data_IF_276104545915
#
_entry.id   IF_276104545915
#
_cell.length_a   1.000
_cell.length_b   1.000
_cell.length_c   1.000
_cell.angle_alpha   90.00
_cell.angle_beta   90.00
_cell.angle_gamma   90.00
#
_symmetry.space_group_name_H-M   'P 1'
#
loop_
_entity.id
_entity.type
_entity.pdbx_description
1 polymer ?
#
# COMPACT_ATOMS: atom_id res chain seq x y z
N UNK A 1 -27.17 -14.66 0.73
CA UNK A 1 -26.69 -15.72 1.61
C UNK A 1 -25.50 -15.29 1.69
N UNK A 2 -24.89 -15.02 2.80
CA UNK A 2 -23.11 -14.29 3.08
C UNK A 2 -23.11 -15.22 3.81
N UNK A 3 -21.96 -16.02 3.19
CA UNK A 3 -21.34 -16.96 3.89
C UNK A 3 -19.51 -16.75 3.87
N UNK A 4 -18.89 -16.98 5.29
CA UNK A 4 -17.92 -17.18 5.77
C UNK A 4 -16.69 -17.85 4.84
N UNK A 5 -15.95 -16.84 4.15
CA UNK A 5 -15.25 -17.85 3.15
C UNK A 5 -13.94 -17.85 3.35
N UNK A 6 -13.53 -17.26 4.72
CA UNK A 6 -12.22 -17.12 5.43
C UNK A 6 -12.05 -16.72 6.87
N UNK A 7 -11.20 -17.00 7.41
CA UNK A 7 -10.63 -16.82 8.57
C UNK A 7 -8.95 -16.24 8.67
N UNK A 8 -8.41 -14.74 8.90
CA UNK A 8 -7.37 -15.41 9.18
C UNK A 8 -6.65 -14.81 10.39
N UNK A 9 -5.91 -15.17 11.20
CA UNK A 9 -5.00 -14.54 12.25
C UNK A 9 -3.51 -13.98 12.08
N UNK A 10 -3.66 -12.45 11.82
CA UNK A 10 -2.39 -11.46 11.83
C UNK A 10 -1.12 -11.75 13.04
N UNK A 11 -0.09 -11.77 13.31
CA UNK A 11 0.75 -11.30 13.79
C UNK A 11 0.80 -10.76 14.91
N UNK A 12 0.13 -10.03 14.53
CA UNK A 12 -0.31 -8.59 15.27
C UNK A 12 -1.25 -8.98 16.17
N UNK A 13 -2.13 -9.72 16.39
CA UNK A 13 -3.08 -10.74 16.57
C UNK A 13 -4.45 -10.07 16.56
N UNK A 14 -4.71 -9.33 15.16
CA UNK A 14 -5.91 -9.22 14.82
C UNK A 14 -6.71 -10.45 13.82
N UNK A 15 -7.91 -10.18 14.08
CA UNK A 15 -8.67 -11.25 12.98
C UNK A 15 -9.45 -11.07 11.97
N UNK A 16 -9.37 -11.24 10.65
CA UNK A 16 -10.02 -11.33 9.65
C UNK A 16 -11.06 -11.98 9.06
N UNK A 17 -12.42 -11.92 9.24
CA UNK A 17 -13.25 -12.68 8.68
C UNK A 17 -13.31 -12.19 7.12
N UNK A 18 -13.77 -12.94 6.04
CA UNK A 18 -13.97 -12.73 4.84
C UNK A 18 -15.15 -13.19 4.52
N UNK A 19 -16.02 -12.20 3.97
CA UNK A 19 -17.42 -12.31 3.67
C UNK A 19 -17.89 -12.10 2.49
N UNK A 20 -17.77 -12.95 1.25
CA UNK A 20 -18.38 -12.46 0.10
C UNK A 20 -19.85 -12.22 0.04
N UNK A 21 -19.71 -11.11 -0.91
CA UNK A 21 -21.10 -10.72 -1.14
C UNK A 21 -20.83 -10.39 -2.45
N UNK A 22 -22.25 -11.39 -3.29
CA UNK A 22 -22.10 -11.18 -4.38
C UNK A 22 -23.51 -9.77 -4.76
N UNK A 23 -23.14 -8.62 -5.20
CA UNK A 23 -24.10 -8.07 -5.55
C UNK A 23 -24.66 -8.09 -6.87
N UNK A 24 -26.14 -8.30 -6.89
CA UNK A 24 -26.66 -8.64 -8.57
C UNK A 24 -26.56 -6.96 -9.00
N UNK A 25 -26.07 -7.88 -10.13
CA UNK A 25 -25.62 -6.98 -11.41
C UNK A 25 -26.90 -5.83 -11.78
N UNK A 26 -27.67 -5.16 -11.25
CA UNK A 26 -28.70 -4.30 -11.74
C UNK A 26 -28.14 -3.25 -12.74
N UNK A 27 -27.84 -3.50 -14.34
CA UNK A 27 -27.40 -2.77 -15.02
C UNK A 27 -26.97 -1.50 -15.54
N UNK A 28 -26.18 -1.04 -14.05
CA UNK A 28 -26.09 0.32 -14.89
C UNK A 28 -25.14 -0.29 -15.90
N UNK A 29 -24.97 -0.43 -16.85
CA UNK A 29 -24.20 -0.70 -18.14
C UNK A 29 -24.28 0.56 -18.76
N UNK A 30 -24.37 2.18 -18.19
CA UNK A 30 -24.21 3.44 -19.12
C UNK A 30 -22.92 3.17 -20.03
N UNK A 31 -23.63 3.06 -21.22
CA UNK A 31 -23.43 2.76 -22.65
C UNK A 31 -21.50 3.28 -22.57
N UNK A 32 -20.68 2.51 -22.99
CA UNK A 32 -19.54 2.66 -22.79
C UNK A 32 -19.39 3.17 -24.40
N UNK A 33 -19.54 4.71 -24.47
CA UNK A 33 -19.83 5.22 -25.61
C UNK A 33 -18.69 5.17 -26.10
N UNK A 34 -18.12 5.00 -27.11
CA UNK A 34 -16.79 5.07 -27.63
C UNK A 34 -16.01 6.70 -28.16
N UNK A 35 -16.44 7.56 -26.98
CA UNK A 35 -16.08 8.27 -26.44
C UNK A 35 -14.60 8.64 -26.09
N UNK A 36 -14.18 9.49 -27.23
CA UNK A 36 -12.61 10.05 -26.50
C UNK A 36 -12.22 10.56 -24.91
N UNK A 37 -11.31 9.77 -24.27
CA UNK A 37 -11.49 10.53 -23.11
C UNK A 37 -10.92 12.11 -22.74
N UNK A 38 -12.20 12.57 -22.26
CA UNK A 38 -12.04 14.22 -22.42
C UNK A 38 -10.38 14.58 -21.43
N UNK A 39 -10.51 13.86 -20.37
CA UNK A 39 -9.68 14.15 -19.12
C UNK A 39 -8.02 12.75 -19.06
N UNK A 40 -7.71 12.79 -20.12
CA UNK A 40 -6.05 12.25 -19.97
C UNK A 40 -5.00 12.22 -19.15
N UNK A 41 -4.29 11.93 -18.33
CA UNK A 41 -3.68 12.28 -17.54
C UNK A 41 -2.49 10.61 -17.55
N UNK A 42 -1.16 11.36 -17.58
CA UNK A 42 0.18 10.01 -17.28
C UNK A 42 0.44 10.58 -15.81
N UNK A 43 0.50 9.45 -14.77
CA UNK A 43 1.33 9.77 -13.58
C UNK A 43 2.11 8.61 -13.58
N UNK A 44 3.31 9.72 -12.53
CA UNK A 44 4.51 9.16 -12.64
C UNK A 44 4.91 8.77 -11.17
N UNK A 45 5.27 7.97 -10.49
CA UNK A 45 5.60 7.62 -9.09
C UNK A 45 6.91 7.61 -8.36
N UNK A 46 7.20 8.14 -7.51
CA UNK A 46 8.58 8.76 -7.18
C UNK A 46 9.04 8.30 -5.79
N UNK A 47 9.93 8.44 -5.42
CA UNK A 47 10.78 8.45 -3.96
C UNK A 47 10.54 9.67 -3.37
N UNK A 48 10.88 10.91 -4.23
CA UNK A 48 10.55 12.29 -3.17
C UNK A 48 9.35 12.48 -3.43
N UNK A 49 8.14 12.38 -4.69
CA UNK A 49 6.95 12.99 -4.69
C UNK A 49 6.72 11.79 -5.44
N UNK A 50 5.35 11.39 -4.52
CA UNK A 50 4.24 10.01 -4.09
C UNK A 50 3.98 9.71 -6.13
N UNK A 51 3.23 11.13 -6.21
CA UNK A 51 2.54 11.03 -7.43
C UNK A 51 2.39 12.20 -8.12
N UNK A 52 2.86 12.01 -9.42
CA UNK A 52 3.02 13.51 -10.41
C UNK A 52 2.67 13.26 -11.95
N UNK A 53 1.06 14.00 -11.88
CA UNK A 53 0.34 13.59 -12.93
C UNK A 53 0.76 14.88 -14.09
N UNK A 54 0.78 14.40 -15.25
CA UNK A 54 1.47 15.38 -16.35
C UNK A 54 0.70 17.18 -16.23
N UNK A 55 -0.25 17.17 -15.42
CA UNK A 55 -0.68 18.24 -15.39
C UNK A 55 -0.39 19.39 -14.66
N UNK A 56 1.20 18.64 -13.63
CA UNK A 56 1.84 19.76 -12.72
C UNK A 56 1.33 19.51 -11.21
N UNK A 57 0.56 19.22 -10.95
CA UNK A 57 0.38 18.65 -10.22
C UNK A 57 1.25 17.27 -9.33
N UNK A 58 1.42 17.00 -7.66
CA UNK A 58 2.10 16.44 -7.19
C UNK A 58 1.71 15.64 -5.47
N UNK A 59 2.00 15.03 -5.36
CA UNK A 59 1.17 14.40 -4.30
C UNK A 59 2.68 14.17 -3.51
N UNK A 60 3.21 14.75 -2.51
CA UNK A 60 4.16 14.58 -1.53
C UNK A 60 4.39 13.08 -1.33
N UNK A 61 5.12 12.51 -0.78
CA UNK A 61 5.47 10.74 -0.39
C UNK A 61 5.71 11.31 1.46
N UNK A 62 4.79 10.50 2.04
CA UNK A 62 4.41 10.43 4.02
C UNK A 62 5.64 9.96 4.12
N UNK A 63 6.47 9.19 3.39
CA UNK A 63 7.18 8.09 4.10
C UNK A 63 7.01 7.63 5.63
N UNK A 64 5.79 6.70 5.56
CA UNK A 64 5.51 6.18 6.47
C UNK A 64 6.48 4.92 7.54
N UNK A 65 7.41 4.33 6.45
CA UNK A 65 8.57 3.56 6.75
C UNK A 65 9.27 4.64 7.51
N UNK A 66 9.64 5.20 6.92
CA UNK A 66 11.27 6.13 6.95
C UNK A 66 10.45 6.59 8.60
N UNK A 67 9.73 7.28 8.93
CA UNK A 67 9.10 7.82 10.26
C UNK A 67 8.98 6.62 11.15
N UNK A 68 8.52 5.50 10.90
CA UNK A 68 8.52 4.52 12.01
C UNK A 68 9.63 3.86 12.13
N UNK A 69 11.20 3.84 11.74
CA UNK A 69 11.51 3.00 11.25
C UNK A 69 13.15 3.31 12.44
N UNK A 70 12.70 4.51 13.61
CA UNK A 70 13.57 4.19 14.64
C UNK A 70 12.75 3.32 15.29
N UNK A 71 11.12 3.56 16.09
CA UNK A 71 10.50 2.52 16.62
C UNK A 71 10.67 1.28 16.13
N UNK A 72 10.42 0.66 14.73
CA UNK A 72 10.63 -0.73 14.71
C UNK A 72 12.32 -1.27 15.02
N UNK A 73 13.41 -0.50 14.91
CA UNK A 73 15.11 -0.71 15.51
C UNK A 73 14.61 -0.78 16.83
N UNK A 74 14.09 -0.11 17.73
CA UNK A 74 13.93 -0.35 18.68
C UNK A 74 12.67 -1.56 19.44
N UNK A 75 11.89 -1.66 18.61
CA UNK A 75 11.39 -3.29 18.96
C UNK A 75 12.12 -4.29 18.80
N UNK A 76 12.91 -4.49 17.57
CA UNK A 76 13.62 -5.62 17.17
C UNK A 76 14.55 -5.72 17.91
N UNK A 77 15.28 -4.38 18.63
CA UNK A 77 16.06 -5.06 19.38
C UNK A 77 15.78 -4.98 20.91
N UNK A 78 14.44 -5.31 21.67
CA UNK A 78 13.83 -5.48 22.58
C UNK A 78 13.73 -7.01 22.20
N UNK A 79 13.03 -7.24 21.17
CA UNK A 79 12.70 -9.01 20.67
C UNK A 79 13.73 -9.76 20.78
N UNK A 80 15.23 -8.90 20.43
CA UNK A 80 16.69 -10.28 19.78
C UNK A 80 16.74 -10.34 21.28
N UNK A 81 16.53 -9.47 22.16
CA UNK A 81 17.35 -9.70 23.95
C UNK A 81 16.04 -10.64 24.36
N UNK A 82 14.94 -11.23 23.85
CA UNK A 82 14.28 -12.02 24.81
C UNK A 82 14.51 -13.40 24.40
N UNK A 83 13.97 -14.46 25.70
CA UNK A 83 14.27 -15.84 25.21
C UNK A 83 12.82 -16.33 24.34
N UNK A 84 13.07 -16.80 23.04
CA UNK A 84 12.08 -17.23 22.36
C UNK A 84 11.55 -18.39 23.02
N UNK A 85 10.10 -17.78 22.28
CA UNK A 85 9.18 -18.91 22.32
C UNK A 85 8.68 -18.25 24.06
N UNK A 86 8.90 -17.86 24.90
CA UNK A 86 8.71 -17.36 26.24
C UNK A 86 7.45 -16.10 26.31
N UNK A 87 6.34 -16.34 27.14
CA UNK A 87 5.96 -15.23 27.05
C UNK A 87 6.06 -13.69 26.95
N UNK A 88 6.97 -13.19 27.18
CA UNK A 88 7.98 -11.88 27.08
C UNK A 88 8.25 -11.91 25.56
N UNK A 89 9.09 -12.71 25.02
CA UNK A 89 9.49 -12.82 23.99
C UNK A 89 7.62 -13.17 22.95
N UNK A 90 6.87 -13.90 22.94
CA UNK A 90 5.62 -13.65 22.47
C UNK A 90 4.89 -12.12 22.37
N UNK A 91 4.93 -11.21 23.28
CA UNK A 91 4.44 -10.21 23.90
C UNK A 91 5.78 -8.80 22.64
N UNK A 92 6.34 -9.29 22.63
CA UNK A 92 7.48 -8.27 22.28
C UNK A 92 7.38 -8.61 20.57
N UNK A 93 7.23 -9.97 20.29
CA UNK A 93 6.98 -10.40 19.39
C UNK A 93 5.53 -9.26 18.33
N UNK A 94 4.61 -9.77 18.97
CA UNK A 94 3.36 -8.79 18.78
C UNK A 94 3.01 -7.63 18.76
N UNK A 95 4.34 -6.35 19.69
CA UNK A 95 4.52 -5.45 19.51
C UNK A 95 5.45 -4.68 18.08
N UNK A 96 5.93 -5.69 17.71
CA UNK A 96 6.65 -5.47 16.33
C UNK A 96 6.02 -5.43 15.47
N UNK A 97 5.32 -6.83 15.12
CA UNK A 97 4.06 -6.86 14.48
C UNK A 97 3.12 -6.07 14.27
N UNK A 98 2.73 -5.29 15.34
CA UNK A 98 1.32 -4.37 15.45
C UNK A 98 1.94 -2.90 14.87
N UNK A 99 3.30 -2.61 14.98
CA UNK A 99 4.47 -1.81 14.36
C UNK A 99 4.24 -1.67 12.83
N UNK A 100 4.30 -2.84 12.03
CA UNK A 100 4.93 -3.19 10.78
C UNK A 100 3.01 -3.47 10.13
N UNK A 101 2.04 -3.80 10.63
CA UNK A 101 0.70 -3.64 10.25
C UNK A 101 0.58 -2.14 10.15
N UNK A 102 0.64 -1.27 11.54
CA UNK A 102 0.06 0.35 10.97
C UNK A 102 1.27 0.60 9.99
N UNK A 103 1.87 0.37 9.58
CA UNK A 103 2.65 0.91 8.50
C UNK A 103 2.18 0.31 7.50
N UNK A 104 2.06 -0.65 7.22
CA UNK A 104 0.95 -1.30 6.29
C UNK A 104 -0.44 -1.15 5.95
N UNK A 105 -0.70 -0.39 7.15
CA UNK A 105 -2.26 0.13 6.85
C UNK A 105 -2.15 1.29 6.22
N UNK A 106 -1.64 2.03 6.80
CA UNK A 106 -1.19 3.76 6.49
C UNK A 106 -0.75 3.62 5.12
N UNK A 107 -0.22 3.12 4.63
CA UNK A 107 0.35 2.52 3.49
C UNK A 107 -1.26 2.68 2.40
N UNK A 108 -1.60 1.52 2.66
CA UNK A 108 -3.05 1.01 2.00
C UNK A 108 -3.96 2.41 1.99
N UNK A 109 -4.05 2.80 2.94
CA UNK A 109 -5.27 3.78 3.25
C UNK A 109 -4.68 4.92 2.18
N UNK A 110 -3.39 5.06 1.88
CA UNK A 110 -2.65 6.64 1.37
C UNK A 110 -2.77 6.42 -0.18
N UNK A 111 -2.55 5.24 -0.84
CA UNK A 111 -2.99 4.71 -1.88
C UNK A 111 -4.61 4.56 -2.54
N UNK A 112 -5.19 3.71 -1.44
CA UNK A 112 -6.49 4.29 -1.65
C UNK A 112 -7.32 5.94 -1.88
N UNK A 113 -7.05 6.45 -1.18
CA UNK A 113 -6.90 8.11 -1.34
C UNK A 113 -6.87 8.30 -2.39
N UNK A 114 -5.30 8.19 -2.58
CA UNK A 114 -5.06 8.25 -4.08
C UNK A 114 -5.71 8.09 -5.35
N UNK A 115 -5.91 6.98 -4.92
CA UNK A 115 -6.95 6.63 -6.41
C UNK A 115 -8.37 6.72 -6.60
N UNK A 116 -8.78 7.19 -5.40
CA UNK A 116 -10.11 8.04 -5.98
C UNK A 116 -9.91 8.97 -5.88
N UNK A 117 -8.93 9.82 -5.51
CA UNK A 117 -8.81 11.05 -6.07
C UNK A 117 -8.29 11.43 -7.65
N UNK A 118 -7.71 10.21 -8.09
CA UNK A 118 -7.24 10.07 -9.22
C UNK A 118 -8.28 9.79 -10.61
N UNK A 119 -9.06 8.54 -9.73
CA UNK A 119 -10.62 8.05 -11.00
C UNK A 119 -11.51 9.01 -11.02
N UNK A 120 -11.79 10.01 -9.52
CA UNK A 120 -12.86 11.25 -9.82
C UNK A 120 -12.50 12.27 -10.76
N UNK A 121 -11.11 12.72 -10.73
CA UNK A 121 -10.49 13.74 -11.86
C UNK A 121 -10.35 13.44 -13.37
N UNK A 122 -10.22 12.11 -13.66
CA UNK A 122 -9.55 11.47 -14.74
C UNK A 122 -10.43 10.48 -15.51
N UNK A 123 -10.96 10.75 -16.71
CA UNK A 123 -11.26 8.99 -17.53
C UNK A 123 -10.55 8.29 -17.89
N UNK A 124 -9.09 9.17 -18.02
CA UNK A 124 -8.07 7.99 -18.40
C UNK A 124 -6.71 8.42 -17.67
N UNK A 125 -6.25 7.18 -17.17
CA UNK A 125 -5.09 7.05 -16.39
C UNK A 125 -3.95 6.30 -17.03
N UNK A 126 -3.13 6.62 -17.11
CA UNK A 126 -1.72 6.01 -17.54
C UNK A 126 -0.37 5.87 -16.70
N UNK A 127 -0.31 4.63 -16.73
CA UNK A 127 0.73 4.22 -15.30
C UNK A 127 1.91 3.90 -16.28
N UNK A 128 2.87 4.62 -15.52
CA UNK A 128 4.27 3.93 -16.08
C UNK A 128 4.83 2.38 -15.40
N UNK A 129 4.55 1.21 -16.35
CA UNK A 129 5.10 -0.26 -15.81
C UNK A 129 6.51 -0.61 -15.72
N UNK A 130 6.43 -0.06 -14.09
CA UNK A 130 8.01 0.10 -13.51
C UNK A 130 8.45 -1.35 -12.74
N UNK A 131 9.32 -1.54 -13.21
CA UNK A 131 10.04 -2.80 -12.76
C UNK A 131 10.71 -2.44 -11.38
N UNK A 132 9.91 -2.25 -10.39
CA UNK A 132 10.49 -2.43 -9.17
C UNK A 132 11.21 -3.03 -8.35
N UNK A 133 11.49 -4.30 -8.96
CA UNK A 133 12.59 -5.63 -8.28
C UNK A 133 13.61 -5.17 -9.16
N UNK A 134 13.99 -4.76 -10.59
CA UNK A 134 14.92 -4.11 -11.06
C UNK A 134 15.57 -2.65 -10.39
N UNK A 135 15.16 -1.89 -9.95
CA UNK A 135 15.22 -0.46 -9.30
C UNK A 135 15.93 -0.98 -7.88
N UNK A 136 15.73 -1.74 -7.16
CA UNK A 136 16.12 -2.68 -5.90
C UNK A 136 17.28 -3.12 -6.10
N UNK A 137 18.62 -2.60 -6.79
CA UNK A 137 20.00 -3.11 -7.20
C UNK A 137 20.60 -3.83 -6.21
N UNK A 138 21.36 -4.56 -6.20
CA UNK A 138 22.21 -5.22 -4.42
C UNK A 138 23.11 -4.52 -4.32
N UNK A 139 23.71 -3.30 -5.30
CA UNK A 139 25.04 -2.00 -4.50
C UNK A 139 23.59 -0.80 -3.87
N UNK A 140 22.40 -0.90 -4.03
CA UNK A 140 21.61 0.14 -3.87
C UNK A 140 22.05 0.78 -1.69
N UNK A 141 22.16 1.82 -1.84
CA UNK A 141 22.24 2.55 -0.78
C UNK A 141 21.07 2.30 0.47
N UNK A 142 21.09 2.19 1.60
CA UNK A 142 19.99 1.62 2.23
C UNK A 142 19.25 2.45 2.53
N UNK A 143 19.66 3.79 2.72
CA UNK A 143 18.36 4.82 2.19
C UNK A 143 17.90 4.86 0.99
N UNK A 144 18.28 4.41 0.08
CA UNK A 144 17.62 4.43 -1.44
C UNK A 144 16.32 3.51 -1.28
N UNK A 145 16.72 2.48 -1.07
CA UNK A 145 16.38 0.96 -0.92
C UNK A 145 14.73 1.33 0.21
N UNK A 146 15.17 1.94 1.32
CA UNK A 146 14.07 2.30 2.40
C UNK A 146 13.13 3.92 1.30
N UNK A 147 13.68 4.54 0.69
CA UNK A 147 12.86 4.86 -0.33
C UNK A 147 11.41 4.38 -1.06
N UNK A 148 12.22 3.48 -1.87
CA UNK A 148 11.60 2.49 -2.68
C UNK A 148 10.32 1.60 -2.02
N UNK A 149 10.80 1.30 -1.03
CA UNK A 149 9.66 0.42 -0.17
C UNK A 149 8.64 1.48 0.34
N UNK A 150 8.88 2.72 0.68
CA UNK A 150 7.61 3.63 1.29
C UNK A 150 7.17 3.82 0.47
N UNK A 151 7.51 3.98 -1.25
CA UNK A 151 6.69 3.86 -2.74
C UNK A 151 5.88 3.08 -3.02
N UNK A 152 5.91 1.60 -3.07
CA UNK A 152 5.00 0.80 -3.16
C UNK A 152 4.23 0.79 -4.15
N UNK A 153 5.18 0.90 -5.47
CA UNK A 153 4.25 1.37 -6.94
C UNK A 153 3.18 0.49 -6.52
N UNK A 154 3.35 -0.81 -6.66
CA UNK A 154 2.37 -1.93 -7.15
C UNK A 154 1.25 -1.71 -6.59
N UNK A 155 1.06 -0.46 -5.36
CA UNK A 155 -0.48 -0.55 -4.56
C UNK A 155 -1.62 0.29 -5.68
N UNK A 156 -0.96 1.46 -6.22
CA UNK A 156 -1.71 2.43 -6.90
C UNK A 156 -2.14 1.16 -8.23
N UNK A 157 -1.32 0.47 -8.55
CA UNK A 157 -1.76 -0.54 -9.77
C UNK A 157 -2.97 -1.42 -9.27
N UNK A 158 -2.43 -1.80 -8.51
CA UNK A 158 -3.33 -2.83 -7.68
C UNK A 158 -4.82 -2.07 -7.32
N UNK A 159 -4.88 -0.80 -7.19
CA UNK A 159 -6.63 -0.34 -6.84
C UNK A 159 -7.16 0.27 -8.13
N UNK A 160 -6.38 0.61 -9.07
CA UNK A 160 -7.13 0.87 -10.18
C UNK A 160 -7.47 -0.27 -11.01
N UNK A 161 -7.02 -1.27 -11.04
CA UNK A 161 -7.38 -2.55 -11.98
C UNK A 161 -7.90 -3.79 -11.22
#
# INVERSE_FOLDING_TARGET
>A
MVFPRSAKLNPSGRIFVVFQVNESEEEQLGQLTSQKPERAVSVDLGTARLATPSDGRFVENPRPLERSLERIRALQRSLSKKRKLWGNWVKAKRKLAKEYEHVGNFRRDLFFKLGALLEREYDLLVLEDLNVEGLIQKDETKKRRLLLHDCAFFELRRILE
#
